data_IF_358290051136
#
_entry.id   IF_358290051136
#
_cell.length_a   1.000
_cell.length_b   1.000
_cell.length_c   1.000
_cell.angle_alpha   90.00
_cell.angle_beta   90.00
_cell.angle_gamma   90.00
#
_symmetry.space_group_name_H-M   'P 1'
#
loop_
_entity.id
_entity.type
_entity.pdbx_description
1 polymer ?
#
# COMPACT_ATOMS: atom_id res chain seq x y z
N UNK A 1 31.11 29.02 26.47
CA UNK A 1 32.10 29.47 25.60
C UNK A 1 33.54 29.65 26.30
N UNK A 2 33.56 30.03 27.58
CA UNK A 2 34.66 29.74 28.44
C UNK A 2 35.34 28.61 28.32
N UNK A 3 34.53 27.87 28.73
CA UNK A 3 35.35 26.44 28.71
C UNK A 3 36.09 26.14 27.28
N UNK A 4 35.55 26.14 26.32
CA UNK A 4 35.82 26.17 24.83
C UNK A 4 37.31 26.72 24.93
N UNK A 5 37.31 27.78 25.20
CA UNK A 5 38.56 28.56 25.01
C UNK A 5 40.14 28.20 25.45
N UNK A 6 39.38 28.07 26.97
CA UNK A 6 40.19 27.58 28.00
C UNK A 6 40.88 26.24 27.52
N UNK A 7 40.02 25.01 27.11
CA UNK A 7 40.74 23.45 26.04
C UNK A 7 41.62 24.04 25.24
N UNK A 8 40.88 25.31 24.50
CA UNK A 8 42.07 25.74 22.92
C UNK A 8 43.44 25.68 23.83
N UNK A 9 43.83 26.89 24.84
CA UNK A 9 45.00 27.46 25.26
C UNK A 9 45.98 26.09 26.22
N UNK A 10 45.10 25.28 26.47
CA UNK A 10 45.49 23.94 27.36
C UNK A 10 46.45 23.12 26.41
N UNK A 11 45.23 23.42 25.19
CA UNK A 11 45.90 21.94 24.23
C UNK A 11 47.01 23.00 23.02
N UNK A 12 47.19 24.02 22.99
CA UNK A 12 47.75 24.82 22.07
C UNK A 12 47.33 24.75 20.97
N UNK A 13 46.37 24.45 20.75
CA UNK A 13 45.50 24.46 19.38
C UNK A 13 45.75 25.88 18.51
N UNK A 14 45.55 26.27 17.24
CA UNK A 14 45.48 27.29 16.42
C UNK A 14 43.95 27.30 16.11
N UNK A 15 43.46 28.29 16.47
CA UNK A 15 42.26 28.59 15.71
C UNK A 15 41.81 28.32 14.07
N UNK A 16 42.38 28.97 13.56
CA UNK A 16 42.84 28.90 12.17
C UNK A 16 42.86 27.49 11.72
N UNK A 17 43.40 26.58 12.28
CA UNK A 17 43.24 24.89 11.80
C UNK A 17 42.48 24.36 12.81
N UNK A 18 41.69 24.81 13.24
CA UNK A 18 40.85 24.08 14.05
C UNK A 18 39.42 24.44 13.18
N UNK A 19 39.43 25.85 12.02
CA UNK A 19 38.14 26.06 11.25
C UNK A 19 37.94 25.37 10.12
N UNK A 20 39.24 24.57 9.50
CA UNK A 20 39.56 23.72 8.72
C UNK A 20 39.06 21.97 9.17
N UNK A 21 38.94 22.00 10.20
CA UNK A 21 38.12 20.38 10.75
C UNK A 21 36.91 20.12 10.58
N UNK A 22 36.71 18.98 9.86
CA UNK A 22 35.18 18.65 9.82
C UNK A 22 34.31 18.94 11.00
N UNK A 23 33.27 19.49 11.72
CA UNK A 23 32.49 19.21 12.51
C UNK A 23 32.48 17.90 13.54
N UNK A 24 32.15 16.74 12.93
CA UNK A 24 32.73 15.47 13.56
C UNK A 24 33.89 15.04 14.36
N UNK A 25 35.03 15.64 13.94
CA UNK A 25 36.54 15.83 14.21
C UNK A 25 36.83 16.52 15.38
N UNK A 26 36.01 17.72 15.09
CA UNK A 26 36.07 19.31 16.06
C UNK A 26 35.51 18.89 17.47
N UNK A 27 34.36 18.16 17.43
CA UNK A 27 33.90 17.97 18.36
C UNK A 27 34.47 16.53 19.34
N UNK A 28 35.05 15.43 18.23
CA UNK A 28 35.75 14.76 18.93
C UNK A 28 37.05 15.41 19.70
N UNK A 29 37.75 16.20 19.24
CA UNK A 29 39.08 16.70 19.94
C UNK A 29 38.76 17.85 20.96
N UNK A 30 37.22 18.29 21.11
CA UNK A 30 36.94 18.98 22.24
C UNK A 30 36.53 17.94 23.66
N UNK A 31 35.37 16.72 23.32
CA UNK A 31 35.16 16.13 24.21
C UNK A 31 35.70 14.82 24.79
N UNK A 32 36.91 14.78 23.66
CA UNK A 32 37.69 13.37 24.15
C UNK A 32 38.11 13.27 25.80
N UNK A 33 37.82 12.30 26.15
CA UNK A 33 37.71 11.93 27.83
C UNK A 33 36.64 12.07 27.85
N UNK A 34 34.99 12.59 27.05
CA UNK A 34 33.65 12.54 27.66
C UNK A 34 33.36 10.84 27.30
N UNK A 35 32.60 10.70 28.88
CA UNK A 35 31.80 9.30 28.61
C UNK A 35 31.05 8.74 27.34
N UNK A 36 30.70 10.12 26.65
CA UNK A 36 29.87 10.22 25.64
C UNK A 36 30.93 8.92 24.25
N UNK A 37 32.36 9.13 24.21
CA UNK A 37 32.94 8.77 23.70
C UNK A 37 33.82 7.63 24.13
N UNK A 38 34.04 7.28 25.12
CA UNK A 38 34.02 6.27 25.96
C UNK A 38 33.54 5.04 25.98
N UNK A 39 31.85 5.17 26.08
CA UNK A 39 31.21 4.44 26.14
C UNK A 39 31.01 4.09 25.38
N UNK A 40 30.62 1.98 25.53
CA UNK A 40 30.31 0.79 24.88
C UNK A 40 29.59 1.12 23.91
N UNK A 41 28.41 1.94 24.08
CA UNK A 41 27.44 2.14 23.66
C UNK A 41 27.90 3.12 22.12
N UNK A 42 29.09 4.03 22.27
CA UNK A 42 29.52 4.72 20.77
C UNK A 42 29.96 4.08 19.81
N UNK A 43 31.16 3.11 20.57
CA UNK A 43 31.72 1.65 19.96
C UNK A 43 30.21 0.68 19.09
N UNK A 44 29.73 0.70 19.95
CA UNK A 44 28.59 -0.12 18.67
C UNK A 44 27.78 0.75 17.87
N UNK A 45 27.34 2.21 18.61
CA UNK A 45 27.29 2.88 17.15
C UNK A 45 27.69 2.92 16.37
N UNK A 46 29.11 3.08 16.08
CA UNK A 46 30.06 3.47 15.18
C UNK A 46 30.39 2.53 14.40
N UNK A 47 30.41 0.94 14.49
CA UNK A 47 30.18 -0.07 13.69
C UNK A 47 29.22 -0.46 13.08
N UNK A 48 27.85 0.18 13.30
CA UNK A 48 26.67 0.36 12.57
C UNK A 48 26.76 1.44 11.71
N UNK A 49 27.13 2.69 12.20
CA UNK A 49 27.42 4.09 11.12
C UNK A 49 27.33 3.79 9.65
N UNK A 50 28.31 3.39 9.69
CA UNK A 50 28.23 2.82 7.37
C UNK A 50 27.36 2.21 7.10
N UNK A 51 26.54 1.22 7.74
CA UNK A 51 25.44 0.98 7.30
C UNK A 51 24.17 2.33 7.09
N UNK A 52 24.11 2.44 8.37
CA UNK A 52 23.12 3.52 8.69
C UNK A 52 23.18 4.84 7.49
N UNK A 53 24.81 5.14 7.08
CA UNK A 53 25.12 5.86 6.11
C UNK A 53 24.31 5.39 4.33
N UNK A 54 24.69 4.21 4.42
CA UNK A 54 24.46 3.74 3.31
C UNK A 54 22.88 3.66 3.04
N UNK A 55 22.10 3.21 3.77
CA UNK A 55 20.62 2.95 4.08
C UNK A 55 19.98 4.53 3.80
N UNK A 56 20.50 5.33 4.11
CA UNK A 56 19.82 6.65 4.53
C UNK A 56 20.36 7.62 3.06
N UNK A 57 21.14 7.27 2.58
CA UNK A 57 21.66 7.31 1.21
C UNK A 57 21.38 6.80 -0.22
N UNK A 58 20.26 5.64 -0.22
CA UNK A 58 19.86 5.19 -1.22
C UNK A 58 18.29 5.06 -0.82
N UNK A 59 17.83 6.04 -1.74
CA UNK A 59 16.29 6.46 -1.81
C UNK A 59 15.60 5.07 -2.45
N UNK A 60 16.03 3.43 -2.72
CA UNK A 60 15.11 2.77 -2.78
C UNK A 60 14.64 1.97 -1.39
N UNK A 61 15.80 2.54 -0.46
CA UNK A 61 15.70 1.95 1.21
C UNK A 61 14.93 2.09 1.71
N UNK A 62 13.73 3.60 1.33
CA UNK A 62 13.04 4.08 2.27
C UNK A 62 12.92 4.24 3.57
N UNK A 63 14.16 3.96 4.12
CA UNK A 63 14.63 4.03 5.81
C UNK A 63 14.79 5.20 6.12
N UNK A 64 13.93 5.81 7.09
CA UNK A 64 13.98 7.01 8.03
C UNK A 64 15.17 6.47 9.16
N UNK A 65 15.37 7.62 9.79
CA UNK A 65 16.15 7.67 11.03
C UNK A 65 15.11 7.41 11.77
N UNK A 66 13.84 7.16 12.06
CA UNK A 66 13.09 6.54 12.93
C UNK A 66 13.06 5.15 12.88
N UNK A 67 13.13 4.86 11.74
CA UNK A 67 13.31 3.17 11.58
C UNK A 67 14.78 2.95 11.69
N UNK A 68 15.68 3.13 11.60
CA UNK A 68 16.91 2.98 12.13
C UNK A 68 16.65 3.26 13.59
N UNK A 69 16.27 4.24 14.43
CA UNK A 69 16.08 4.03 15.81
C UNK A 69 15.30 2.64 16.42
N UNK A 70 14.43 2.40 15.50
CA UNK A 70 13.87 1.64 16.07
C UNK A 70 14.19 0.24 16.18
N UNK A 71 15.30 -0.15 14.86
CA UNK A 71 15.70 -1.60 14.91
C UNK A 71 16.82 -1.45 15.69
N UNK A 72 17.59 -0.26 16.03
CA UNK A 72 19.12 -0.11 17.06
C UNK A 72 18.32 -0.23 18.63
N UNK A 73 17.51 -0.01 18.98
CA UNK A 73 17.01 -0.49 20.00
C UNK A 73 15.90 -1.69 20.06
N UNK A 74 15.58 -2.44 19.32
CA UNK A 74 15.40 -3.86 18.98
C UNK A 74 16.73 -4.44 19.31
N UNK A 75 17.82 -4.12 18.74
CA UNK A 75 18.94 -5.02 19.28
C UNK A 75 20.24 -4.49 20.15
N UNK A 76 19.96 -3.39 20.86
CA UNK A 76 20.74 -2.74 21.81
C UNK A 76 19.41 -2.20 22.36
N UNK A 77 18.80 -2.92 23.89
CA UNK A 77 17.94 -2.31 25.00
C UNK A 77 18.38 -1.61 25.52
N UNK A 78 20.16 -1.35 25.95
CA UNK A 78 20.83 -1.02 27.04
C UNK A 78 21.49 0.48 25.99
N UNK A 79 21.12 0.82 24.53
CA UNK A 79 21.79 1.68 23.93
C UNK A 79 21.40 2.82 23.77
N UNK A 80 22.01 3.91 23.11
CA UNK A 80 21.25 5.29 22.99
C UNK A 80 19.77 5.83 23.34
N UNK A 81 19.19 6.02 23.43
CA UNK A 81 17.86 7.08 23.67
C UNK A 81 17.59 7.30 22.55
N UNK A 82 16.23 7.91 22.22
CA UNK A 82 16.28 8.42 20.59
C UNK A 82 16.95 10.15 20.19
N UNK A 83 16.84 10.63 21.84
CA UNK A 83 17.51 12.11 21.42
C UNK A 83 19.35 11.85 21.12
N UNK A 84 19.62 11.22 21.97
CA UNK A 84 21.59 11.02 21.61
C UNK A 84 21.52 9.93 20.47
N UNK A 85 21.00 9.14 19.92
CA UNK A 85 21.03 8.25 18.63
C UNK A 85 20.55 9.00 17.63
N UNK A 86 19.68 9.90 17.36
CA UNK A 86 19.82 11.19 16.53
C UNK A 86 20.66 12.68 16.33
N UNK A 87 21.13 12.88 17.83
CA UNK A 87 22.26 13.43 18.13
C UNK A 87 23.54 12.85 17.48
N UNK A 88 24.16 11.82 17.94
CA UNK A 88 25.22 10.92 17.12
C UNK A 88 25.10 10.93 15.65
N UNK A 89 23.82 10.60 14.98
CA UNK A 89 23.53 10.22 13.48
C UNK A 89 24.15 11.59 12.96
N UNK A 90 23.04 12.52 13.31
CA UNK A 90 23.13 13.97 13.04
C UNK A 90 24.58 14.59 12.75
N UNK A 91 25.34 14.33 13.82
CA UNK A 91 26.92 14.85 13.82
C UNK A 91 27.81 13.48 12.74
N UNK A 92 27.13 12.87 12.26
CA UNK A 92 28.42 11.89 11.57
C UNK A 92 27.21 11.58 10.29
N UNK A 93 26.46 12.60 9.73
CA UNK A 93 25.75 13.18 8.76
C UNK A 93 25.69 14.28 8.06
N UNK A 94 26.05 14.64 7.39
CA UNK A 94 26.09 16.05 6.57
C UNK A 94 25.37 16.13 5.88
N UNK A 95 23.99 16.19 6.11
CA UNK A 95 22.66 16.34 5.17
C UNK A 95 21.87 17.72 5.37
N UNK A 96 22.26 18.84 4.06
CA UNK A 96 21.39 20.16 4.07
C UNK A 96 20.27 19.41 3.95
N UNK A 97 18.44 19.74 5.04
CA UNK A 97 17.31 20.00 4.20
C UNK A 97 17.08 21.13 4.28
N UNK A 98 16.45 21.30 2.79
CA UNK A 98 15.41 22.37 1.92
C UNK A 98 14.67 22.21 3.10
N UNK A 99 13.55 23.70 3.41
CA UNK A 99 12.84 23.84 4.76
C UNK A 99 11.35 24.10 3.31
N UNK A 100 10.63 23.13 3.52
CA UNK A 100 9.69 23.08 2.34
C UNK A 100 8.15 24.00 3.39
N UNK A 101 7.76 25.23 3.16
CA UNK A 101 6.64 25.47 3.62
C UNK A 101 5.71 24.57 3.47
N UNK A 102 4.68 24.25 4.09
CA UNK A 102 3.17 23.54 3.64
C UNK A 102 2.07 24.51 4.48
N UNK A 103 1.07 24.72 3.00
CA UNK A 103 0.03 25.27 3.40
C UNK A 103 -0.95 24.94 4.55
N UNK A 104 -1.35 24.89 5.44
CA UNK A 104 -2.52 24.33 6.27
C UNK A 104 -3.92 24.27 5.50
N UNK A 105 -3.98 22.91 4.83
CA UNK A 105 -5.42 22.33 4.34
C UNK A 105 -6.45 21.97 5.26
N UNK A 106 -7.70 22.70 5.17
CA UNK A 106 -8.63 22.68 5.77
C UNK A 106 -9.57 21.64 5.16
N UNK A 107 -9.24 20.38 5.64
CA UNK A 107 -10.24 19.66 4.67
C UNK A 107 -11.28 19.22 5.92
N UNK A 108 -12.23 19.07 5.51
CA UNK A 108 -13.89 18.55 6.41
C UNK A 108 -13.78 17.35 6.63
N UNK A 109 -13.85 16.93 7.75
CA UNK A 109 -13.96 15.57 8.36
C UNK A 109 -14.77 14.73 7.46
N UNK A 110 -14.29 13.00 7.00
CA UNK A 110 -15.67 12.32 6.36
C UNK A 110 -15.82 12.54 4.92
N UNK A 111 -15.90 13.71 4.27
CA UNK A 111 -16.05 13.91 3.33
C UNK A 111 -15.43 13.68 1.97
N UNK A 112 -14.54 13.21 1.84
CA UNK A 112 -12.91 12.92 0.99
C UNK A 112 -12.05 11.56 1.52
N UNK A 113 -12.05 11.04 0.34
CA UNK A 113 -10.99 9.42 0.32
C UNK A 113 -9.96 9.81 -0.97
N UNK A 114 -8.84 9.98 -0.58
CA UNK A 114 -7.78 10.42 -1.38
C UNK A 114 -7.07 8.77 -1.82
N UNK A 115 -7.07 8.15 -2.62
CA UNK A 115 -6.66 7.22 -3.47
C UNK A 115 -5.07 7.44 -4.22
N UNK A 116 -4.13 5.98 -4.12
CA UNK A 116 -3.18 5.83 -5.45
C UNK A 116 -2.75 4.84 -5.23
N UNK A 117 -1.40 4.34 -5.90
CA UNK A 117 -0.74 3.36 -6.15
C UNK A 117 0.89 3.67 -6.14
N UNK A 118 1.55 3.31 -4.78
CA UNK A 118 2.93 3.68 -4.71
C UNK A 118 3.87 2.79 -6.17
N UNK A 119 4.71 4.05 -6.24
CA UNK A 119 5.57 3.88 -7.53
C UNK A 119 6.10 2.05 -7.52
N UNK A 120 7.06 1.86 -6.41
CA UNK A 120 7.77 0.63 -6.01
C UNK A 120 6.61 -0.52 -5.48
N UNK A 121 6.73 -1.53 -5.88
CA UNK A 121 6.13 -2.65 -5.85
C UNK A 121 6.87 -3.54 -4.66
N UNK A 122 5.85 -4.02 -3.42
CA UNK A 122 6.17 -5.08 -2.79
C UNK A 122 6.46 -6.70 -3.65
N UNK A 123 6.84 -7.73 -3.05
CA UNK A 123 7.19 -8.85 -3.56
C UNK A 123 6.82 -9.97 -2.34
N UNK A 124 6.91 -11.53 -2.58
CA UNK A 124 6.62 -12.58 -2.02
C UNK A 124 6.91 -13.61 -3.36
N UNK A 125 7.01 -14.67 -2.38
CA UNK A 125 7.75 -16.12 -2.93
C UNK A 125 6.53 -16.93 -3.24
N UNK A 126 5.78 -17.53 -4.36
CA UNK A 126 4.86 -18.50 -4.67
C UNK A 126 5.31 -19.62 -3.79
N UNK A 127 4.86 -20.36 -2.77
CA UNK A 127 5.53 -21.45 -2.21
C UNK A 127 5.34 -22.48 -3.09
N UNK A 128 4.53 -22.54 -4.25
CA UNK A 128 4.77 -23.67 -5.26
C UNK A 128 5.33 -23.64 -6.64
N UNK A 129 6.02 -22.36 -6.48
CA UNK A 129 6.92 -22.31 -7.94
C UNK A 129 8.06 -21.80 -7.36
N UNK A 130 8.31 -21.75 -6.49
CA UNK A 130 9.85 -20.54 -5.93
C UNK A 130 9.69 -18.85 -6.97
N UNK A 131 8.67 -18.34 -7.59
CA UNK A 131 9.07 -17.61 -8.33
C UNK A 131 9.18 -16.41 -7.32
N UNK A 132 9.36 -15.16 -7.57
CA UNK A 132 9.10 -13.67 -6.84
C UNK A 132 8.07 -13.09 -7.77
N UNK A 133 6.91 -13.33 -6.76
CA UNK A 133 6.18 -12.43 -7.92
C UNK A 133 5.90 -11.19 -6.91
N UNK A 134 5.87 -9.89 -7.99
CA UNK A 134 5.82 -8.64 -7.61
C UNK A 134 4.54 -7.95 -7.55
N UNK A 135 4.16 -7.37 -6.45
CA UNK A 135 2.77 -6.90 -5.98
C UNK A 135 2.45 -5.22 -6.31
N UNK A 136 1.25 -4.61 -6.48
CA UNK A 136 1.27 -3.41 -6.65
C UNK A 136 0.55 -3.12 -5.02
N UNK A 137 0.90 -1.99 -4.50
CA UNK A 137 0.66 -1.09 -3.27
C UNK A 137 -0.42 -0.47 -3.28
N UNK A 138 -1.92 -0.33 -3.14
CA UNK A 138 -2.39 0.29 -3.22
C UNK A 138 -2.62 0.90 -1.77
N UNK A 139 -2.73 2.49 -1.41
CA UNK A 139 -2.53 3.58 -0.92
C UNK A 139 -4.18 4.46 -0.88
N UNK A 140 -4.91 4.71 0.45
CA UNK A 140 -6.07 5.05 0.34
C UNK A 140 -5.77 6.12 1.70
N UNK A 141 -6.20 7.49 1.85
CA UNK A 141 -6.07 8.56 2.61
C UNK A 141 -7.40 9.75 3.34
N UNK A 142 -8.04 9.36 4.47
CA UNK A 142 -8.72 10.15 4.94
C UNK A 142 -8.15 11.56 4.89
N UNK A 143 -7.94 12.72 4.01
CA UNK A 143 -7.07 13.75 4.54
C UNK A 143 -7.39 14.14 5.63
N UNK A 144 -8.50 14.81 6.36
CA UNK A 144 -8.80 15.22 7.62
C UNK A 144 -8.09 14.73 9.00
N UNK A 145 -7.88 13.06 8.82
CA UNK A 145 -7.27 12.60 10.31
C UNK A 145 -5.94 11.77 9.68
N UNK A 146 -5.62 11.90 7.94
CA UNK A 146 -4.21 11.18 7.95
C UNK A 146 -4.88 9.43 7.86
N UNK A 147 -5.89 9.34 8.33
CA UNK A 147 -5.87 8.16 8.56
C UNK A 147 -5.68 7.13 7.06
N UNK A 148 -5.08 6.16 7.19
CA UNK A 148 -4.37 5.47 6.21
C UNK A 148 -4.66 4.12 6.30
N UNK A 149 -5.30 3.84 4.70
CA UNK A 149 -5.45 2.35 4.85
C UNK A 149 -4.33 2.05 3.26
N UNK A 150 -4.09 0.54 3.68
CA UNK A 150 -3.14 0.08 2.25
C UNK A 150 -3.19 -1.45 2.26
N UNK A 151 -3.18 -1.77 1.05
CA UNK A 151 -3.76 -3.29 0.34
C UNK A 151 -2.33 -3.49 -0.46
N UNK A 152 -1.86 -4.85 -0.56
CA UNK A 152 -1.66 -5.35 -1.94
C UNK A 152 -1.57 -5.94 -2.57
N UNK A 153 -2.06 -5.59 -3.74
CA UNK A 153 -2.52 -6.46 -4.90
C UNK A 153 -2.26 -6.69 -5.90
N UNK A 154 -2.62 -7.98 -6.65
CA UNK A 154 -1.37 -8.03 -8.02
C UNK A 154 -1.38 -7.71 -9.49
N UNK A 155 -2.35 -6.36 -9.35
CA UNK A 155 -1.85 -5.66 -10.32
C UNK A 155 -2.72 -4.03 -10.20
N UNK A 156 -2.66 -3.28 -11.65
CA UNK A 156 -2.92 -2.10 -11.30
C UNK A 156 -3.96 -2.26 -12.18
N UNK A 157 -4.59 -3.41 -12.71
CA UNK A 157 -5.53 -3.46 -13.36
C UNK A 157 -7.30 -2.74 -12.85
N UNK A 158 -7.93 -2.34 -13.64
CA UNK A 158 -9.42 -1.47 -13.04
C UNK A 158 -10.02 -2.60 -12.09
N UNK A 159 -9.98 -4.28 -12.35
CA UNK A 159 -10.43 -5.03 -10.55
C UNK A 159 -10.13 -5.30 -9.68
N UNK A 160 -8.50 -5.28 -10.18
CA UNK A 160 -7.89 -5.43 -8.65
C UNK A 160 -8.29 -3.79 -8.32
N UNK A 161 -8.12 -2.64 -8.78
CA UNK A 161 -8.25 -1.41 -8.25
C UNK A 161 -9.67 -1.22 -7.61
N UNK A 162 -10.73 -1.53 -8.06
CA UNK A 162 -12.02 -1.78 -7.44
C UNK A 162 -11.87 -2.68 -6.41
N UNK A 163 -11.31 -3.53 -6.40
CA UNK A 163 -11.24 -4.42 -4.93
C UNK A 163 -10.56 -3.85 -4.36
N UNK A 164 -9.00 -3.01 -4.40
CA UNK A 164 -8.71 -2.21 -3.60
C UNK A 164 -9.58 -1.29 -2.47
N UNK A 165 -10.26 -0.22 -3.44
CA UNK A 165 -11.20 0.20 -2.84
C UNK A 165 -12.07 0.14 -2.24
N UNK A 166 -13.20 -1.48 -2.82
CA UNK A 166 -13.77 -2.13 -1.53
C UNK A 166 -13.51 -2.28 -0.40
N UNK A 167 -12.23 -2.90 -0.14
CA UNK A 167 -11.63 -3.11 1.02
C UNK A 167 -11.20 -2.94 1.92
N UNK A 168 -10.91 -1.01 1.58
CA UNK A 168 -11.01 -0.13 2.12
C UNK A 168 -12.18 0.54 2.80
N UNK A 169 -12.65 0.80 2.25
CA UNK A 169 -14.50 0.98 2.72
C UNK A 169 -14.75 0.30 3.40
N UNK A 170 -15.00 -1.59 3.16
CA UNK A 170 -14.98 -2.06 4.19
C UNK A 170 -13.99 -2.04 5.42
N UNK A 171 -13.25 -1.59 5.42
CA UNK A 171 -12.10 -1.41 6.39
C UNK A 171 -12.45 -0.06 7.45
N UNK A 172 -13.18 0.96 6.16
CA UNK A 172 -13.42 2.46 6.81
C UNK A 172 -15.01 1.81 7.71
N UNK A 173 -15.52 0.91 7.33
CA UNK A 173 -16.97 0.43 7.69
C UNK A 173 -17.90 2.10 7.57
N UNK A 174 -17.71 2.69 5.78
CA UNK A 174 -18.01 3.20 6.06
C UNK A 174 -17.92 3.97 4.34
N UNK A 175 -18.72 4.76 3.42
CA UNK A 175 -18.28 5.29 2.37
C UNK A 175 -18.36 6.85 2.42
N UNK A 176 -16.67 7.50 2.26
CA UNK A 176 -16.73 9.16 1.86
C UNK A 176 -17.66 9.70 0.77
N UNK A 177 -18.17 10.13 0.97
CA UNK A 177 -19.03 10.78 -0.44
C UNK A 177 -17.97 11.25 -1.56
N UNK A 178 -16.74 11.59 -1.13
CA UNK A 178 -15.62 11.88 -2.45
C UNK A 178 -15.23 11.12 -2.47
N UNK A 179 -14.73 10.21 -3.69
CA UNK A 179 -13.75 9.72 -3.88
C UNK A 179 -12.73 10.40 -5.12
N UNK A 180 -11.02 10.68 -4.64
CA UNK A 180 -10.35 11.24 -5.49
C UNK A 180 -8.58 10.46 -5.51
N UNK A 181 -8.84 9.70 -6.91
CA UNK A 181 -8.01 9.03 -7.51
C UNK A 181 -7.02 9.75 -7.66
N UNK A 182 -5.31 9.71 -7.31
CA UNK A 182 -4.43 10.25 -8.08
C UNK A 182 -4.21 9.89 -9.79
N UNK A 183 -3.39 9.86 -10.43
CA UNK A 183 -2.80 10.03 -11.80
C UNK A 183 -3.08 8.35 -11.90
N UNK A 184 -4.05 7.95 -12.02
CA UNK A 184 -4.42 6.89 -12.17
C UNK A 184 -5.13 6.61 -13.64
N UNK A 185 -4.15 5.69 -13.95
CA UNK A 185 -4.86 5.21 -15.74
C UNK A 185 -6.25 4.18 -15.59
N UNK A 186 -6.26 3.64 -14.37
CA UNK A 186 -7.38 2.73 -13.80
C UNK A 186 -8.65 3.33 -14.13
N UNK A 187 -8.28 4.80 -12.73
CA UNK A 187 -9.41 5.56 -12.77
C UNK A 187 -9.92 6.56 -13.90
N UNK A 188 -8.88 7.18 -14.01
CA UNK A 188 -9.30 7.90 -15.69
C UNK A 188 -8.89 7.44 -17.04
N UNK A 189 -9.42 7.55 -17.78
CA UNK A 189 -9.03 7.27 -19.62
C UNK A 189 -8.63 8.52 -20.28
N UNK A 190 -9.10 9.31 -19.71
CA UNK A 190 -8.22 10.88 -20.36
C UNK A 190 -8.89 11.98 -19.17
N UNK A 191 -7.20 12.65 -19.18
CA UNK A 191 -7.00 13.93 -18.35
C UNK A 191 -7.54 15.16 -19.52
N UNK A 192 -8.30 15.19 -19.47
CA UNK A 192 -9.30 16.95 -20.28
C UNK A 192 -8.99 17.35 -18.68
N UNK A 193 -8.86 18.99 -19.09
CA UNK A 193 -9.03 19.80 -18.01
C UNK A 193 -10.43 20.59 -17.73
N UNK A 194 -11.54 19.60 -18.05
CA UNK A 194 -12.88 20.69 -18.59
C UNK A 194 -13.66 19.27 -18.46
N UNK A 195 -13.23 17.97 -19.07
CA UNK A 195 -14.41 16.37 -18.56
C UNK A 195 -13.41 15.35 -18.84
N UNK A 196 -12.60 14.74 -17.33
CA UNK A 196 -12.01 13.96 -17.65
C UNK A 196 -13.00 12.69 -17.48
N UNK A 197 -12.74 11.82 -18.27
CA UNK A 197 -13.18 10.53 -18.79
C UNK A 197 -12.93 9.36 -17.34
N UNK A 198 -13.98 9.47 -17.15
CA UNK A 198 -13.90 8.13 -15.85
C UNK A 198 -13.58 6.60 -16.48
N UNK A 199 -13.49 5.96 -15.98
CA UNK A 199 -13.67 4.81 -16.00
C UNK A 199 -15.04 4.18 -15.50
N UNK A 200 -15.78 3.76 -16.78
CA UNK A 200 -17.16 3.60 -16.76
C UNK A 200 -17.20 2.53 -15.22
N UNK A 201 -16.21 1.55 -15.03
CA UNK A 201 -16.51 0.53 -13.35
C UNK A 201 -16.53 0.67 -12.66
N UNK A 202 -15.72 2.29 -12.64
CA UNK A 202 -15.49 3.00 -11.30
C UNK A 202 -16.29 3.95 -10.85
N UNK A 203 -17.37 4.68 -12.28
CA UNK A 203 -18.38 4.99 -12.17
C UNK A 203 -19.21 4.29 -11.80
N UNK A 204 -19.66 2.97 -12.42
CA UNK A 204 -21.04 2.21 -12.03
C UNK A 204 -20.37 1.85 -10.44
N UNK A 205 -19.23 1.87 -9.90
CA UNK A 205 -19.24 1.04 -8.09
C UNK A 205 -19.49 2.18 -7.47
N UNK A 206 -19.49 3.96 -7.81
CA UNK A 206 -19.91 5.01 -7.45
C UNK A 206 -20.85 5.30 -7.37
N UNK A 207 -22.00 5.26 -8.31
CA UNK A 207 -23.53 4.91 -8.52
C UNK A 207 -23.87 4.18 -7.29
N UNK A 208 -22.89 2.79 -7.21
CA UNK A 208 -23.69 1.40 -6.68
C UNK A 208 -23.44 2.17 -4.72
N UNK A 209 -22.05 2.44 -4.73
CA UNK A 209 -21.87 2.56 -2.88
C UNK A 209 -22.60 4.71 -2.43
N UNK A 210 -22.77 5.40 -3.95
CA UNK A 210 -23.20 6.90 -3.62
C UNK A 210 -22.08 7.75 -3.23
N UNK A 211 -20.93 7.68 -4.08
CA UNK A 211 -19.81 8.64 -3.89
C UNK A 211 -19.61 9.03 -5.67
N UNK A 212 -19.28 10.13 -5.01
CA UNK A 212 -18.46 10.67 -6.55
C UNK A 212 -17.10 10.88 -7.06
N UNK A 213 -16.99 10.26 -8.14
CA UNK A 213 -14.87 10.39 -8.48
C UNK A 213 -14.86 12.11 -8.48
N UNK A 214 -13.89 12.51 -8.28
CA UNK A 214 -13.22 13.76 -8.15
C UNK A 214 -12.08 13.76 -8.59
N UNK A 215 -11.12 13.56 -9.84
CA UNK A 215 -9.68 13.40 -10.28
C UNK A 215 -8.75 14.16 -9.15
N UNK A 216 -7.94 14.40 -8.91
CA UNK A 216 -7.24 15.55 -8.50
C UNK A 216 -7.07 16.36 -9.75
N UNK A 217 -7.08 17.74 -9.43
CA UNK A 217 -7.00 19.07 -10.19
C UNK A 217 -4.87 18.96 -10.61
N UNK A 218 -5.21 18.83 -11.97
CA UNK A 218 -3.10 18.34 -12.16
C UNK A 218 -3.31 19.93 -11.92
N UNK A 219 -3.54 21.11 -11.66
CA UNK A 219 -3.02 22.24 -11.28
C UNK A 219 -3.09 22.93 -9.77
N UNK A 220 -3.53 21.53 -8.87
CA UNK A 220 -3.47 21.78 -7.16
C UNK A 220 -2.34 21.09 -7.01
N UNK A 221 -1.29 21.67 -6.61
CA UNK A 221 0.06 20.95 -6.17
C UNK A 221 -0.74 20.57 -4.66
N UNK A 222 -1.52 21.27 -4.01
CA UNK A 222 -1.39 20.95 -2.01
C UNK A 222 -2.43 19.70 -2.07
N UNK A 223 -2.89 19.42 -3.06
CA UNK A 223 -3.75 18.11 -3.20
C UNK A 223 -3.18 17.20 -3.83
N UNK A 224 -2.32 16.96 -4.56
CA UNK A 224 -1.15 16.18 -5.01
C UNK A 224 -0.27 15.75 -4.13
N UNK A 225 0.35 16.97 -3.11
CA UNK A 225 1.02 16.25 -2.12
C UNK A 225 0.87 15.84 -0.53
N UNK A 226 -0.20 16.15 -0.77
CA UNK A 226 -0.91 14.82 0.28
C UNK A 226 -1.28 13.63 0.22
N UNK A 227 -1.83 12.98 -0.72
CA UNK A 227 -1.47 11.71 -1.65
C UNK A 227 0.28 11.42 -1.86
N UNK A 228 0.62 12.46 -2.26
CA UNK A 228 2.50 11.61 -1.79
C UNK A 228 2.77 11.83 -0.74
N UNK A 229 2.47 12.24 0.35
CA UNK A 229 2.76 12.45 1.57
C UNK A 229 2.51 11.24 1.96
N UNK A 230 1.33 10.33 1.75
CA UNK A 230 0.60 9.11 2.44
C UNK A 230 1.50 8.26 1.55
N UNK A 231 1.66 8.30 0.42
CA UNK A 231 2.73 7.32 -0.27
C UNK A 231 4.01 7.26 0.72
N UNK A 232 4.38 8.47 0.55
CA UNK A 232 5.72 8.29 1.27
C UNK A 232 6.19 8.06 2.63
N UNK A 233 4.93 8.22 3.80
CA UNK A 233 5.01 7.83 4.81
C UNK A 233 4.46 6.17 5.35
N UNK A 234 4.09 5.62 3.85
CA UNK A 234 3.79 4.71 3.19
C UNK A 234 5.26 3.62 3.17
N UNK A 235 6.04 4.17 2.29
CA UNK A 235 7.43 4.11 2.34
C UNK A 235 8.30 3.33 3.65
N UNK A 236 7.95 4.50 4.34
CA UNK A 236 8.61 5.14 5.74
C UNK A 236 8.10 3.97 6.96
N UNK A 237 6.97 3.82 6.78
CA UNK A 237 6.12 3.23 7.94
C UNK A 237 6.41 1.61 7.66
N UNK A 238 5.97 1.01 6.63
CA UNK A 238 5.92 -0.38 5.85
C UNK A 238 6.87 -0.43 5.10
N UNK A 239 7.24 -0.31 4.09
CA UNK A 239 8.51 -0.94 3.21
C UNK A 239 9.75 -0.81 3.85
N UNK A 240 9.72 0.22 4.31
CA UNK A 240 11.56 0.35 5.25
C UNK A 240 11.56 -0.91 6.19
N UNK A 241 10.53 -1.23 7.14
CA UNK A 241 10.18 -2.23 7.76
C UNK A 241 10.15 -3.95 7.39
N UNK A 242 9.79 -3.78 6.09
CA UNK A 242 9.43 -5.09 5.64
C UNK A 242 10.88 -5.77 4.88
N UNK A 243 11.45 -4.64 3.90
CA UNK A 243 12.64 -5.05 3.12
C UNK A 243 13.32 -5.89 3.92
N UNK A 244 13.38 -6.80 4.89
CA UNK A 244 14.58 -7.64 5.32
C UNK A 244 13.42 -9.08 5.71
N UNK A 245 12.20 -8.88 4.95
CA UNK A 245 11.10 -10.45 5.72
C UNK A 245 10.92 -10.81 4.10
N UNK A 246 10.57 -12.27 4.07
CA UNK A 246 10.27 -13.40 2.98
C UNK A 246 8.96 -13.13 3.13
N UNK A 247 8.00 -13.41 2.50
CA UNK A 247 6.33 -13.85 2.39
C UNK A 247 6.36 -14.89 1.42
N UNK A 248 5.67 -15.80 1.77
CA UNK A 248 5.49 -17.13 1.23
C UNK A 248 3.92 -17.02 0.31
N UNK A 249 2.88 -15.95 0.12
CA UNK A 249 1.63 -15.42 -0.31
C UNK A 249 1.49 -14.19 0.01
N UNK A 250 0.35 -14.05 -1.04
CA UNK A 250 0.19 -12.32 -1.06
C UNK A 250 -1.04 -12.10 0.50
N UNK A 251 -1.59 -13.32 0.75
CA UNK A 251 -2.11 -12.97 2.29
C UNK A 251 -1.45 -12.64 3.29
N UNK A 252 -0.41 -13.34 3.26
CA UNK A 252 0.91 -13.11 4.46
C UNK A 252 1.48 -11.81 4.27
N UNK A 253 1.74 -11.43 3.29
CA UNK A 253 2.74 -10.19 3.18
C UNK A 253 1.40 -8.99 3.06
N UNK A 254 -0.07 -9.21 3.04
CA UNK A 254 -1.22 -8.26 3.51
C UNK A 254 -1.44 -8.32 4.77
N UNK A 255 -1.31 -9.50 5.70
CA UNK A 255 -1.28 -9.40 7.19
C UNK A 255 0.08 -8.64 7.56
N UNK A 256 0.96 -8.74 7.57
CA UNK A 256 2.27 -8.09 7.65
C UNK A 256 2.25 -6.63 7.29
N UNK A 257 1.61 -5.93 5.89
CA UNK A 257 1.12 -4.53 5.74
C UNK A 257 -0.11 -4.07 6.70
N UNK A 258 -1.05 -4.97 6.83
CA UNK A 258 -1.79 -4.18 7.62
C UNK A 258 -2.14 -4.21 9.42
N UNK A 259 -0.93 -5.17 9.98
CA UNK A 259 -0.01 -4.81 11.29
C UNK A 259 0.41 -4.07 11.26
N UNK A 260 1.09 -3.15 10.63
CA UNK A 260 2.37 -1.70 10.27
C UNK A 260 1.55 -0.44 9.92
N UNK A 261 0.66 -1.09 9.17
CA UNK A 261 -0.39 0.18 9.06
C UNK A 261 -1.36 0.28 10.30
N UNK A 262 -1.75 -0.74 10.76
CA UNK A 262 -2.49 -0.38 12.62
C UNK A 262 -1.49 0.09 13.26
N UNK A 263 0.02 0.06 13.60
CA UNK A 263 0.04 0.34 14.51
C UNK A 263 0.92 1.92 13.63
N UNK A 264 0.90 2.65 12.97
CA UNK A 264 0.97 3.80 12.28
C UNK A 264 -0.18 4.41 12.53
N UNK A 265 -1.26 3.90 12.60
CA UNK A 265 -2.68 4.84 12.74
C UNK A 265 -3.05 5.26 13.82
N UNK A 266 -2.42 4.01 15.04
CA UNK A 266 -2.47 4.11 16.55
C UNK A 266 -1.25 4.94 16.89
N UNK A 267 -0.24 5.44 16.06
CA UNK A 267 0.73 5.91 16.46
C UNK A 267 0.28 7.86 16.71
N UNK A 268 0.64 7.92 18.02
CA UNK A 268 0.36 9.48 17.90
C UNK A 268 1.39 10.73 16.93
N UNK A 269 0.52 11.62 16.50
CA UNK A 269 1.10 12.28 15.42
C UNK A 269 1.71 13.34 16.53
N UNK A 270 2.89 13.48 15.48
CA UNK A 270 4.13 14.84 15.73
C UNK A 270 2.92 16.54 16.46
N UNK A 271 3.67 16.51 17.40
CA UNK A 271 2.75 17.99 17.59
C UNK A 271 1.58 18.53 17.62
N UNK A 272 1.03 16.88 18.32
CA UNK A 272 -0.83 17.00 18.08
C UNK A 272 -0.92 15.83 19.16
N UNK A 273 -2.05 15.63 20.21
CA UNK A 273 -2.76 14.82 21.10
C UNK A 273 -3.35 13.74 20.98
N UNK A 274 -3.18 13.55 19.10
CA UNK A 274 -3.91 12.48 18.90
C UNK A 274 -3.37 11.66 18.19
N UNK A 275 -3.85 10.61 17.75
CA UNK A 275 -3.15 9.53 16.92
C UNK A 275 -4.70 9.70 15.54
N UNK A 276 -4.31 9.01 14.43
CA UNK A 276 -4.73 9.78 13.40
C UNK A 276 -6.19 8.62 13.71
N UNK A 277 -6.19 7.31 14.13
CA UNK A 277 -7.46 5.96 14.70
C UNK A 277 -8.20 7.03 15.23
N UNK A 278 -7.73 7.70 16.79
CA UNK A 278 -8.14 8.68 17.34
C UNK A 278 -9.03 9.41 17.22
N UNK A 279 -8.66 10.32 15.70
CA UNK A 279 -9.27 11.28 15.24
C UNK A 279 -10.40 10.58 14.23
N UNK A 280 -10.15 10.00 13.78
CA UNK A 280 -10.88 9.19 12.40
C UNK A 280 -12.26 8.79 13.56
N UNK A 281 -12.54 7.81 14.82
CA UNK A 281 -13.48 7.73 15.05
C UNK A 281 -14.12 8.65 16.17
N UNK A 282 -13.20 9.58 16.23
CA UNK A 282 -14.00 10.94 16.72
C UNK A 282 -14.83 11.77 16.06
N UNK A 283 -14.22 12.21 14.90
CA UNK A 283 -14.86 12.69 13.54
C UNK A 283 -15.14 12.36 12.46
N UNK A 284 -14.89 11.59 12.03
CA UNK A 284 -15.16 11.13 10.49
C UNK A 284 -15.92 10.17 10.83
N UNK A 285 -15.45 8.65 11.50
CA UNK A 285 -16.65 7.52 10.74
C UNK A 285 -18.18 7.62 10.74
N UNK A 286 -18.51 8.50 11.98
CA UNK A 286 -20.02 8.24 12.19
C UNK A 286 -20.58 9.77 10.73
N UNK A 287 -19.72 10.15 10.32
CA UNK A 287 -20.43 10.80 8.97
C UNK A 287 -20.17 10.31 7.93
N UNK A 288 -19.49 9.21 7.75
CA UNK A 288 -19.40 8.39 6.41
C UNK A 288 -20.81 7.37 6.38
N UNK A 289 -21.20 7.44 5.02
CA UNK A 289 -22.47 6.46 4.58
C UNK A 289 -22.68 5.10 4.69
N UNK A 290 -23.16 4.59 5.15
CA UNK A 290 -23.75 3.10 5.49
C UNK A 290 -22.73 2.18 4.20
N UNK A 291 -22.55 0.97 4.53
CA UNK A 291 -22.60 0.42 3.39
C UNK A 291 -23.32 -0.27 3.11
N UNK A 292 -23.55 -0.91 1.77
CA UNK A 292 -24.04 -1.76 1.24
C UNK A 292 -23.60 -3.24 2.06
N UNK A 293 -24.78 -4.31 2.31
CA UNK A 293 -24.81 -5.40 2.93
C UNK A 293 -23.93 -6.49 1.89
N UNK A 294 -24.63 -6.26 0.11
CA UNK A 294 -23.72 -6.85 -0.63
C UNK A 294 -22.21 -5.93 -0.74
N UNK A 295 -21.54 -6.67 -1.32
CA UNK A 295 -20.50 -5.88 -1.85
C UNK A 295 -20.30 -5.52 -2.94
N UNK A 296 -19.74 -4.75 -3.71
CA UNK A 296 -19.93 -4.68 -5.22
C UNK A 296 -18.80 -5.07 -5.35
N UNK A 297 -18.74 -6.18 -6.62
CA UNK A 297 -17.96 -6.83 -7.48
C UNK A 297 -18.16 -6.40 -8.96
N UNK A 298 -17.28 -5.89 -9.81
CA UNK A 298 -16.83 -5.70 -11.23
C UNK A 298 -17.33 -6.94 -12.01
N UNK A 299 -18.72 -6.71 -12.75
CA UNK A 299 -19.27 -7.99 -13.84
C UNK A 299 -17.89 -7.60 -15.13
N UNK A 300 -17.83 -8.92 -15.43
CA UNK A 300 -17.11 -8.90 -16.75
C UNK A 300 -18.66 -10.06 -17.78
N UNK A 301 -18.38 -9.95 -19.11
CA UNK A 301 -19.22 -10.82 -19.74
C UNK A 301 -18.04 -11.45 -21.45
N UNK A 302 -18.73 -12.61 -21.19
CA UNK A 302 -18.08 -13.35 -22.38
C UNK A 302 -19.46 -14.42 -23.15
N UNK A 303 -19.24 -14.02 -23.81
CA UNK A 303 -20.18 -15.01 -25.14
C UNK A 303 -19.08 -16.60 -25.44
N UNK A 304 -19.95 -17.38 -24.89
CA UNK A 304 -19.02 -19.13 -24.98
C UNK A 304 -19.55 -20.18 -25.86
N UNK A 305 -19.08 -20.72 -25.98
CA UNK A 305 -19.52 -22.12 -26.32
C UNK A 305 -19.78 -23.15 -25.86
N UNK A 306 -20.82 -24.09 -25.09
CA UNK A 306 -20.45 -24.82 -24.52
C UNK A 306 -20.37 -25.97 -25.35
N UNK A 307 -19.36 -26.56 -24.83
CA UNK A 307 -18.16 -27.55 -25.63
C UNK A 307 -18.85 -29.12 -24.89
N UNK A 308 -18.56 -30.09 -25.89
CA UNK A 308 -18.85 -31.25 -26.20
C UNK A 308 -18.36 -32.04 -24.74
N UNK A 309 -17.27 -31.82 -23.45
CA UNK A 309 -17.46 -32.28 -22.87
C UNK A 309 -18.41 -31.89 -21.44
N UNK A 310 -19.37 -30.56 -21.50
CA UNK A 310 -20.25 -30.28 -21.43
C UNK A 310 -19.47 -29.00 -20.08
N UNK A 311 -18.31 -28.21 -20.29
CA UNK A 311 -17.92 -27.19 -19.88
C UNK A 311 -17.67 -25.93 -20.77
N UNK A 312 -17.80 -24.50 -20.37
CA UNK A 312 -17.35 -23.51 -21.15
C UNK A 312 -16.13 -23.51 -20.85
N UNK A 313 -14.74 -22.45 -21.24
CA UNK A 313 -13.84 -22.50 -21.71
C UNK A 313 -13.29 -20.71 -21.23
N UNK A 314 -13.71 -20.15 -19.76
CA UNK A 314 -13.16 -19.11 -19.53
C UNK A 314 -11.52 -18.71 -19.23
N UNK A 315 -11.59 -18.03 -20.19
CA UNK A 315 -9.94 -17.78 -20.73
C UNK A 315 -9.91 -16.37 -19.94
N UNK A 316 -8.71 -16.10 -19.15
CA UNK A 316 -8.28 -14.78 -18.31
C UNK A 316 -6.94 -14.71 -17.91
N UNK A 317 -6.48 -13.41 -18.24
CA UNK A 317 -4.85 -13.21 -17.87
C UNK A 317 -3.96 -14.32 -17.85
N UNK A 318 -3.92 -14.71 -18.75
CA UNK A 318 -3.31 -16.21 -19.11
C UNK A 318 -3.89 -17.55 -18.58
N UNK A 319 -4.60 -17.53 -17.80
CA UNK A 319 -5.02 -18.80 -17.14
C UNK A 319 -6.48 -19.24 -17.46
N UNK A 320 -6.42 -20.14 -17.94
CA UNK A 320 -7.73 -20.82 -18.52
C UNK A 320 -8.51 -21.83 -17.53
N UNK A 321 -10.07 -21.72 -17.01
CA UNK A 321 -10.55 -22.67 -16.27
C UNK A 321 -11.59 -23.08 -16.97
N UNK A 322 -11.99 -24.30 -16.63
CA UNK A 322 -13.53 -24.89 -17.34
C UNK A 322 -14.61 -24.97 -15.97
N UNK A 323 -15.44 -24.80 -16.43
CA UNK A 323 -16.75 -24.68 -15.81
C UNK A 323 -18.00 -25.15 -16.56
N UNK A 324 -18.59 -26.36 -15.94
CA UNK A 324 -19.41 -27.15 -16.15
C UNK A 324 -20.77 -26.41 -16.36
N UNK A 325 -21.58 -26.69 -17.55
CA UNK A 325 -23.10 -26.36 -17.66
C UNK A 325 -23.24 -27.60 -18.05
N UNK A 326 -25.26 -28.16 -17.94
CA UNK A 326 -25.61 -29.03 -18.41
C UNK A 326 -25.59 -29.48 -19.43
N UNK A 327 -25.53 -30.72 -19.51
CA UNK A 327 -25.36 -31.39 -20.98
C UNK A 327 -26.04 -30.68 -21.99
N UNK A 328 -27.45 -30.62 -22.09
CA UNK A 328 -28.74 -30.38 -22.87
C UNK A 328 -28.56 -28.98 -23.12
N UNK A 329 -27.55 -28.23 -22.64
CA UNK A 329 -26.67 -26.77 -23.39
C UNK A 329 -25.44 -27.27 -24.50
N UNK A 330 -24.92 -28.14 -24.56
CA UNK A 330 -23.60 -28.66 -25.60
C UNK A 330 -24.32 -28.33 -26.98
N UNK A 331 -23.07 -27.65 -27.32
CA UNK A 331 -23.34 -26.86 -28.75
C UNK A 331 -23.44 -25.64 -28.87
N UNK A 332 -24.52 -24.81 -27.67
CA UNK A 332 -25.17 -23.96 -27.99
C UNK A 332 -24.28 -22.91 -26.82
N UNK A 333 -24.60 -21.13 -27.21
CA UNK A 333 -23.91 -19.86 -26.79
C UNK A 333 -24.43 -19.97 -25.38
N UNK A 334 -23.47 -20.03 -25.11
CA UNK A 334 -23.47 -19.55 -23.50
C UNK A 334 -22.76 -17.79 -23.29
N UNK A 335 -24.04 -16.86 -22.07
CA UNK A 335 -23.71 -15.90 -21.79
C UNK A 335 -23.26 -16.18 -20.72
N UNK A 336 -21.88 -16.06 -20.17
CA UNK A 336 -20.71 -15.91 -19.10
C UNK A 336 -20.41 -14.71 -18.20
N UNK A 337 -21.54 -14.46 -17.19
CA UNK A 337 -21.47 -13.33 -16.64
C UNK A 337 -20.47 -13.70 -15.65
N UNK A 338 -19.27 -13.34 -14.63
CA UNK A 338 -18.23 -13.37 -13.73
C UNK A 338 -17.83 -12.28 -13.54
N UNK A 339 -17.66 -12.35 -11.95
CA UNK A 339 -16.68 -11.43 -11.07
C UNK A 339 -15.49 -11.85 -10.76
N UNK A 340 -14.94 -11.23 -9.46
CA UNK A 340 -13.75 -11.70 -8.46
C UNK A 340 -13.91 -13.03 -8.34
N UNK A 341 -15.12 -13.25 -7.80
CA UNK A 341 -15.73 -14.13 -6.64
C UNK A 341 -16.18 -15.59 -7.58
N UNK A 342 -17.61 -15.78 -8.54
CA UNK A 342 -18.27 -16.62 -8.91
C UNK A 342 -18.00 -16.50 -10.59
N UNK A 343 -18.69 -16.86 -11.38
CA UNK A 343 -19.28 -17.10 -12.50
C UNK A 343 -20.30 -17.84 -12.78
N UNK A 344 -21.24 -17.42 -13.61
CA UNK A 344 -22.71 -17.70 -13.83
C UNK A 344 -22.77 -18.07 -15.48
N UNK A 345 -23.45 -18.65 -15.78
CA UNK A 345 -23.90 -18.83 -17.66
C UNK A 345 -25.10 -18.91 -17.52
N UNK A 346 -25.33 -18.55 -18.54
CA UNK A 346 -26.88 -18.11 -19.06
C UNK A 346 -26.79 -18.72 -20.20
N UNK A 347 -27.75 -19.48 -20.67
CA UNK A 347 -28.65 -19.62 -22.11
C UNK A 347 -29.41 -19.58 -22.00
N UNK A 348 -29.82 -18.69 -23.46
CA UNK A 348 -31.29 -18.34 -23.97
C UNK A 348 -32.23 -17.71 -22.57
N UNK A 349 -30.97 -16.57 -22.34
CA UNK A 349 -31.01 -15.71 -21.16
C UNK A 349 -31.49 -16.46 -19.56
N UNK A 350 -31.47 -17.39 -19.48
CA UNK A 350 -31.68 -18.70 -18.20
C UNK A 350 -30.26 -18.69 -17.66
N UNK A 351 -30.45 -18.55 -16.06
CA UNK A 351 -29.65 -18.92 -15.64
C UNK A 351 -29.35 -20.62 -15.64
N UNK A 352 -28.33 -21.19 -15.60
CA UNK A 352 -28.21 -22.20 -16.07
C UNK A 352 -26.89 -23.30 -14.92
N UNK A 353 -26.22 -22.38 -15.15
CA UNK A 353 -24.79 -22.77 -14.08
C UNK A 353 -24.14 -21.87 -13.09
N UNK A 354 -24.21 -21.99 -12.01
CA UNK A 354 -23.27 -21.02 -11.17
C UNK A 354 -22.05 -21.65 -10.22
N UNK A 355 -21.32 -21.08 -10.36
CA UNK A 355 -19.80 -21.73 -10.10
C UNK A 355 -19.16 -20.71 -8.81
N UNK A 356 -18.55 -21.16 -8.37
CA UNK A 356 -17.36 -20.39 -7.75
C UNK A 356 -16.28 -20.09 -8.69
N UNK A 357 -15.72 -19.18 -8.48
CA UNK A 357 -14.44 -18.43 -9.42
C UNK A 357 -12.76 -18.90 -9.17
N UNK A 358 -12.51 -19.81 -9.84
CA UNK A 358 -11.28 -20.27 -9.93
C UNK A 358 -10.16 -19.59 -10.40
N UNK A 359 -8.71 -18.89 -9.82
CA UNK A 359 -8.39 -18.61 -10.42
C UNK A 359 -6.72 -19.19 -11.13
N UNK A 360 -7.26 -20.83 -11.27
CA UNK A 360 -5.61 -21.78 -11.86
C UNK A 360 -6.02 -22.40 -13.04
N UNK A 361 -5.73 -22.91 -13.49
CA UNK A 361 -5.69 -23.92 -14.58
C UNK A 361 -6.62 -24.90 -13.94
N UNK A 362 -7.53 -25.63 -14.50
CA UNK A 362 -8.00 -26.46 -14.28
C UNK A 362 -9.48 -26.95 -14.29
N UNK A 363 -10.54 -27.72 -14.10
CA UNK A 363 -12.03 -27.67 -14.32
C UNK A 363 -12.90 -27.81 -12.74
N UNK A 364 -13.62 -26.84 -12.82
CA UNK A 364 -14.58 -26.81 -12.03
C UNK A 364 -16.30 -27.78 -12.49
N UNK A 365 -16.61 -29.07 -12.10
CA UNK A 365 -17.36 -29.99 -12.39
C UNK A 365 -18.35 -30.32 -11.22
N UNK A 366 -19.57 -29.99 -11.69
CA UNK A 366 -20.78 -29.91 -10.82
C UNK A 366 -21.35 -31.90 -11.84
N UNK A 367 -21.20 -32.67 -11.13
CA UNK A 367 -21.96 -33.91 -11.29
C UNK A 367 -23.36 -34.10 -12.23
N UNK A 368 -23.95 -33.49 -11.69
CA UNK A 368 -25.52 -33.37 -12.75
C UNK A 368 -25.45 -32.73 -13.61
N UNK A 369 -24.26 -32.16 -14.11
CA UNK A 369 -23.97 -31.03 -15.28
C UNK A 369 -23.75 -32.10 -16.85
N UNK A 370 -23.28 -33.29 -15.73
CA UNK A 370 -22.53 -34.43 -17.20
C UNK A 370 -23.87 -35.16 -17.28
N UNK A 371 -23.94 -35.65 -18.70
CA UNK A 371 -25.09 -36.74 -19.27
C UNK A 371 -24.30 -38.31 -18.24
N UNK A 372 -25.50 -38.68 -18.03
CA UNK A 372 -25.43 -39.93 -17.68
C UNK A 372 -25.12 -41.44 -18.51
N UNK A 373 -24.44 -42.32 -17.91
CA UNK A 373 -23.78 -43.19 -18.98
C UNK A 373 -25.33 -43.72 -20.27
N UNK A 374 -26.26 -43.99 -19.82
CA UNK A 374 -27.49 -44.25 -20.79
C UNK A 374 -27.73 -43.02 -21.99
N UNK A 375 -27.71 -41.66 -21.73
CA UNK A 375 -27.58 -40.57 -22.73
C UNK A 375 -26.65 -40.58 -23.62
N UNK A 376 -25.32 -40.71 -22.83
CA UNK A 376 -23.56 -40.66 -24.00
C UNK A 376 -24.81 -41.79 -25.30
N UNK A 377 -25.06 -42.63 -25.15
CA UNK A 377 -25.59 -43.54 -26.14
C UNK A 377 -26.64 -43.14 -27.40
N UNK A 378 -27.65 -42.12 -26.95
CA UNK A 378 -28.26 -41.35 -27.86
C UNK A 378 -27.88 -40.46 -28.98
N UNK A 379 -26.63 -39.86 -28.56
CA UNK A 379 -26.31 -39.08 -29.32
C UNK A 379 -25.42 -39.10 -30.46
N UNK A 380 -25.57 -40.37 -31.40
CA UNK A 380 -24.75 -40.45 -32.41
C UNK A 380 -25.25 -40.58 -33.47
#
# INVERSE_FOLDING_TARGET
VNGYVNTVKANGWNISDLLEIDDPELERMFHAGSPAYTDRRMEEFLILLPRYKELLADPKSHVSRQVLFDEYRATHPDGYGKSQFYYHLKQNLVAKKDVTAVLANTYRPGEKLMVDFAGDKLSYVDAATGEIIKVEVFVACLPYSDYTYVICVPSQKTEDFLYAIRMCLEHLGGVPPILTPGNLKSAVISNDRHEPKLNKALEDMGNYYHFVVLPCDPASPTQKALVEDSVRITYNRIYARLRNCIFHSLMELNRAVWKLMERHNRTRMQKRPYSREERFHAKEKELLKPLKPEPYEMRLYADLKVQANCHVELRQDKVTHFYSVPYIHVGKQARVVFTRSWVKAYVEQKLVASHIRSHTYGYTTVREHLARSEERRVGK
#
